data_IF_471592697256
#
_entry.id   IF_471592697256
#
_cell.length_a   1.000
_cell.length_b   1.000
_cell.length_c   1.000
_cell.angle_alpha   90.00
_cell.angle_beta   90.00
_cell.angle_gamma   90.00
#
_symmetry.space_group_name_H-M   'P 1'
#
loop_
_entity.id
_entity.type
_entity.pdbx_description
1 polymer ?
#
# COMPACT_ATOMS: atom_id res chain seq x y z
N UNK A 1 2.46 21.04 -2.50
CA UNK A 1 3.16 19.60 -3.32
C UNK A 1 2.07 18.81 -2.69
N UNK A 2 1.16 18.07 -4.02
CA UNK A 2 0.30 16.50 -3.72
C UNK A 2 1.05 15.93 -2.97
N UNK A 3 0.46 15.49 -1.93
CA UNK A 3 1.47 14.42 -0.78
C UNK A 3 0.61 13.10 -0.50
N UNK A 4 0.62 11.87 -0.98
CA UNK A 4 -0.16 10.64 -0.50
C UNK A 4 0.65 9.95 0.37
N UNK A 5 -0.22 9.31 1.38
CA UNK A 5 0.32 7.89 2.14
C UNK A 5 0.61 6.81 1.25
N UNK A 6 1.48 5.96 1.63
CA UNK A 6 1.80 4.98 1.63
C UNK A 6 0.43 3.72 1.07
N UNK A 7 -0.33 4.03 2.00
CA UNK A 7 -1.68 3.24 2.36
C UNK A 7 -2.43 3.83 1.39
N UNK A 8 -2.65 5.18 1.07
CA UNK A 8 -2.87 5.93 0.06
C UNK A 8 -3.00 4.82 -1.45
N UNK A 9 -2.02 5.42 -1.92
CA UNK A 9 -1.27 4.32 -2.64
C UNK A 9 -1.63 3.29 -3.16
N UNK A 10 -1.52 2.07 -1.77
CA UNK A 10 -1.66 0.74 -1.69
C UNK A 10 -3.55 0.56 -2.22
N UNK A 11 -4.21 1.49 -1.56
CA UNK A 11 -5.76 1.39 -2.16
C UNK A 11 -6.16 2.15 -3.07
N UNK A 12 -5.42 2.97 -3.87
CA UNK A 12 -5.74 3.71 -5.35
C UNK A 12 -5.84 2.30 -5.98
N UNK A 13 -4.69 1.30 -5.95
CA UNK A 13 -4.35 -0.18 -6.84
C UNK A 13 -5.07 -1.06 -6.53
N UNK A 14 -5.51 -0.53 -4.75
CA UNK A 14 -7.16 -2.03 -4.71
C UNK A 14 -7.98 -1.48 -5.09
N UNK A 15 -8.54 -0.18 -4.83
CA UNK A 15 -10.13 -0.14 -4.54
C UNK A 15 -10.27 1.50 -4.89
N UNK A 16 -10.35 1.98 -5.77
CA UNK A 16 -10.55 3.58 -5.71
C UNK A 16 -11.73 3.99 -4.58
N UNK A 17 -13.28 3.75 -5.03
CA UNK A 17 -13.99 3.56 -3.95
C UNK A 17 -13.18 3.31 -1.91
N UNK A 18 -12.71 2.46 -1.99
CA UNK A 18 -12.28 2.07 -0.67
C UNK A 18 -11.56 3.22 -0.18
N UNK A 19 -10.98 4.09 -1.43
CA UNK A 19 -9.96 4.95 -1.07
C UNK A 19 -10.27 5.50 -0.26
N UNK A 20 -11.86 6.71 -1.13
CA UNK A 20 -12.59 7.66 -0.79
C UNK A 20 -13.02 7.66 0.83
N UNK A 21 -13.67 6.08 0.65
CA UNK A 21 -13.92 6.02 2.37
C UNK A 21 -13.09 6.47 3.26
N UNK A 22 -11.66 5.52 3.19
CA UNK A 22 -10.44 6.08 3.75
C UNK A 22 -10.13 7.40 4.27
N UNK A 23 -9.96 7.84 3.10
CA UNK A 23 -9.50 9.50 3.20
C UNK A 23 -10.75 10.17 3.90
N UNK A 24 -12.34 9.56 4.08
CA UNK A 24 -13.27 10.43 4.59
C UNK A 24 -13.40 9.88 6.43
N UNK A 25 -12.72 8.86 6.42
CA UNK A 25 -12.75 8.58 7.90
C UNK A 25 -13.02 7.64 8.01
N UNK A 26 -13.97 7.25 7.10
CA UNK A 26 -14.56 5.52 6.99
C UNK A 26 -13.58 4.11 6.92
N UNK A 27 -13.58 4.12 7.87
CA UNK A 27 -12.86 2.58 8.29
C UNK A 27 -13.81 1.31 8.48
N UNK A 28 -13.90 0.55 7.58
CA UNK A 28 -14.33 -0.86 8.03
C UNK A 28 -13.38 -2.08 8.43
N UNK A 29 -11.96 -1.67 8.35
CA UNK A 29 -10.99 -2.86 8.59
C UNK A 29 -11.09 -4.10 10.00
N UNK A 30 -11.24 -3.52 10.50
CA UNK A 30 -11.96 -3.77 11.69
C UNK A 30 -12.86 -4.97 12.00
N UNK A 31 -13.89 -5.08 10.83
CA UNK A 31 -15.06 -5.96 11.10
C UNK A 31 -14.16 -6.75 10.11
N UNK A 32 -13.10 -7.22 9.75
CA UNK A 32 -12.64 -8.16 8.83
C UNK A 32 -11.29 -9.07 9.52
N UNK A 33 -11.80 -10.50 10.33
CA UNK A 33 -10.99 -11.34 10.50
C UNK A 33 -9.54 -11.60 9.80
N UNK A 34 -10.13 -11.79 8.69
CA UNK A 34 -8.78 -11.88 7.48
C UNK A 34 -7.81 -10.55 7.87
N UNK A 35 -8.40 -9.39 8.13
CA UNK A 35 -7.39 -8.59 8.12
C UNK A 35 -6.56 -8.03 9.54
N UNK A 36 -7.48 -8.95 10.73
CA UNK A 36 -7.28 -8.98 11.77
C UNK A 36 -5.72 -10.05 11.68
N UNK A 37 -6.34 -11.11 11.21
CA UNK A 37 -4.74 -12.38 11.25
C UNK A 37 -3.88 -12.07 10.40
N UNK A 38 -4.18 -10.65 9.61
CA UNK A 38 -2.91 -10.17 8.69
C UNK A 38 -2.03 -9.03 9.53
N UNK A 39 -2.58 -8.63 10.23
CA UNK A 39 -2.14 -7.46 11.35
C UNK A 39 -1.22 -8.39 12.49
N UNK A 40 -1.81 -9.53 13.19
CA UNK A 40 -1.25 -10.16 13.92
C UNK A 40 0.07 -10.86 13.02
N UNK A 41 -0.21 -11.40 12.09
CA UNK A 41 1.16 -12.30 11.22
C UNK A 41 2.28 -11.45 11.20
N UNK A 42 2.08 -10.11 10.87
CA UNK A 42 2.63 -9.31 10.40
C UNK A 42 3.03 -8.44 11.77
N UNK A 43 2.93 -8.01 13.07
CA UNK A 43 3.58 -8.20 14.58
C UNK A 43 4.17 -9.61 15.25
N UNK A 44 3.44 -10.88 14.78
CA UNK A 44 4.46 -11.72 15.59
C UNK A 44 5.53 -12.28 14.41
N UNK A 45 5.49 -11.87 13.19
CA UNK A 45 7.02 -12.12 12.19
C UNK A 45 7.61 -10.61 12.66
N UNK A 46 7.20 -9.51 13.11
CA UNK A 46 8.26 -8.56 13.52
C UNK A 46 8.69 -8.00 15.22
N UNK A 47 8.10 -9.42 15.91
CA UNK A 47 8.38 -9.60 17.50
C UNK A 47 10.26 -9.64 17.80
N UNK A 48 11.02 -10.09 16.39
CA UNK A 48 12.57 -10.53 17.13
C UNK A 48 13.32 -9.45 16.77
N UNK A 49 13.15 -8.54 15.70
CA UNK A 49 14.27 -7.49 15.13
C UNK A 49 14.33 -6.31 14.60
N UNK A 50 12.89 -5.61 14.30
CA UNK A 50 12.75 -4.57 13.36
C UNK A 50 11.97 -3.28 13.97
N UNK A 51 12.44 -2.11 13.53
CA UNK A 51 11.36 -1.07 13.68
C UNK A 51 10.83 -0.20 12.78
N UNK A 52 9.15 -0.25 13.07
CA UNK A 52 8.89 0.54 11.76
C UNK A 52 9.13 1.97 11.70
N UNK A 53 9.67 2.73 10.30
CA UNK A 53 9.83 3.58 10.39
C UNK A 53 9.07 4.35 9.52
N UNK A 54 9.02 5.34 10.34
CA UNK A 54 7.98 6.57 9.80
C UNK A 54 8.40 7.47 9.82
N UNK A 55 8.04 7.90 8.50
CA UNK A 55 8.87 8.76 7.48
C UNK A 55 8.09 10.52 7.05
N UNK A 56 8.17 11.65 7.06
CA UNK A 56 6.83 12.68 7.20
C UNK A 56 5.47 12.05 7.26
N UNK A 57 5.18 11.31 8.48
CA UNK A 57 3.87 11.09 8.54
C UNK A 57 3.45 10.68 6.68
N UNK A 58 3.76 10.04 6.12
CA UNK A 58 3.77 9.91 5.02
C UNK A 58 3.88 8.04 4.53
N UNK A 59 5.02 7.57 4.71
CA UNK A 59 5.69 6.88 4.42
C UNK A 59 6.17 5.74 5.90
N UNK A 60 5.20 5.10 6.02
CA UNK A 60 5.92 3.74 7.00
C UNK A 60 6.35 2.22 6.31
N UNK A 61 7.81 2.08 6.42
CA UNK A 61 8.49 0.98 6.24
C UNK A 61 8.36 0.28 7.13
N UNK A 62 7.90 -0.99 6.91
CA UNK A 62 8.35 -2.68 7.62
C UNK A 62 9.87 -2.35 8.08
N UNK A 63 11.20 -2.21 7.24
CA UNK A 63 12.27 -2.36 7.46
C UNK A 63 13.06 -1.56 6.18
N UNK A 64 14.39 -1.28 6.18
CA UNK A 64 14.79 -1.39 5.29
C UNK A 64 16.42 -1.78 5.89
N UNK A 65 17.24 -2.42 5.10
CA UNK A 65 18.87 -2.92 5.24
C UNK A 65 19.45 -1.83 5.18
N UNK A 66 20.77 -2.16 5.51
CA UNK A 66 22.27 -1.49 5.52
C UNK A 66 22.26 -1.04 4.12
N UNK A 67 21.92 -1.97 3.13
CA UNK A 67 22.18 -1.77 1.67
C UNK A 67 20.95 -1.05 0.89
N UNK A 68 20.07 -0.34 1.61
CA UNK A 68 19.06 0.47 1.20
C UNK A 68 17.68 -0.41 0.44
N UNK A 69 17.52 -1.50 0.99
CA UNK A 69 16.82 -2.50 0.38
C UNK A 69 15.39 -2.31 1.34
N UNK A 70 14.75 -2.42 0.75
CA UNK A 70 13.04 -2.11 1.67
C UNK A 70 12.07 -3.09 1.56
N UNK A 71 11.89 -4.05 2.55
CA UNK A 71 11.59 -5.30 2.89
C UNK A 71 10.17 -5.66 3.26
N UNK A 72 9.05 -5.81 2.46
CA UNK A 72 8.05 -6.12 2.89
C UNK A 72 7.45 -7.86 2.96
N UNK A 73 6.62 -7.98 3.59
CA UNK A 73 6.23 -9.64 3.91
C UNK A 73 4.79 -9.93 3.21
N UNK A 74 4.53 -10.63 2.72
CA UNK A 74 2.84 -10.33 2.30
C UNK A 74 2.55 -12.73 2.11
N UNK A 75 1.60 -12.98 3.02
CA UNK A 75 1.30 -14.41 2.98
C UNK A 75 0.33 -14.91 1.47
N UNK A 76 0.74 -14.00 0.94
CA UNK A 76 -0.17 -14.12 -0.68
C UNK A 76 0.13 -13.52 -1.58
N UNK A 77 -0.30 -13.52 -3.16
CA UNK A 77 -0.13 -12.42 -4.15
C UNK A 77 -1.20 -12.36 -4.24
N UNK A 78 -2.04 -11.88 -3.83
CA UNK A 78 -3.42 -10.88 -3.50
C UNK A 78 -2.95 -9.73 -3.73
N UNK A 79 -3.77 -8.61 -4.27
CA UNK A 79 -3.47 -7.35 -4.76
C UNK A 79 -1.57 -7.00 -4.73
N UNK A 80 -1.06 -7.92 -5.47
CA UNK A 80 0.55 -7.58 -5.78
C UNK A 80 0.85 -6.31 -6.66
N UNK A 81 0.07 -6.10 -7.51
CA UNK A 81 -0.26 -4.59 -7.95
C UNK A 81 0.11 -3.34 -6.82
N UNK A 82 -1.10 -3.22 -5.64
CA UNK A 82 -1.11 -2.59 -5.35
C UNK A 82 0.14 -2.57 -3.82
N UNK A 83 0.81 -3.91 -3.54
CA UNK A 83 1.78 -3.77 -2.40
C UNK A 83 3.25 -3.04 -3.51
N UNK A 84 3.16 -3.83 -4.97
CA UNK A 84 4.70 -3.32 -5.37
C UNK A 84 4.57 -1.88 -5.77
N UNK A 85 3.21 -0.97 -6.19
CA UNK A 85 3.31 0.55 -6.30
C UNK A 85 3.24 1.11 -5.09
N UNK A 86 3.08 0.83 -3.78
CA UNK A 86 3.39 1.39 -2.76
C UNK A 86 4.77 1.40 -2.17
N UNK A 87 5.75 0.14 -2.49
CA UNK A 87 7.12 -0.32 -1.97
C UNK A 87 7.46 0.85 -3.71
N UNK A 88 7.21 0.62 -4.65
CA UNK A 88 7.91 2.04 -5.87
C UNK A 88 7.59 3.63 -5.23
N UNK A 89 6.59 3.65 -4.66
CA UNK A 89 6.14 5.48 -4.12
C UNK A 89 7.39 5.47 -2.96
N UNK A 90 7.45 4.64 -2.02
CA UNK A 90 8.87 4.44 -1.12
C UNK A 90 9.98 4.83 -1.58
N UNK A 91 10.90 4.30 -2.57
CA UNK A 91 11.64 4.36 -2.80
C UNK A 91 11.96 5.87 -3.92
N UNK A 92 10.17 5.77 -4.62
CA UNK A 92 10.71 7.70 -5.17
C UNK A 92 10.58 8.18 -4.57
N UNK A 93 9.92 8.22 -3.18
CA UNK A 93 9.92 9.72 -2.16
C UNK A 93 11.31 9.50 -1.61
N UNK A 94 11.98 8.95 -1.03
CA UNK A 94 13.60 8.60 -1.11
C UNK A 94 14.37 9.13 -1.63
N UNK A 95 14.20 9.00 -2.76
CA UNK A 95 15.11 9.22 -4.04
C UNK A 95 14.71 11.09 -4.30
N UNK A 96 13.56 11.07 -4.37
CA UNK A 96 13.12 12.78 -4.14
C UNK A 96 13.28 13.48 -2.76
N UNK A 97 14.27 12.80 -1.95
CA UNK A 97 14.82 13.35 -0.73
C UNK A 97 16.28 13.55 -0.61
N UNK A 98 16.85 13.19 -1.93
CA UNK A 98 18.39 12.81 -2.24
C UNK A 98 18.93 11.57 -1.44
N UNK A 99 18.08 10.39 -1.42
CA UNK A 99 18.71 9.26 -0.66
C UNK A 99 18.20 8.35 -2.61
N UNK A 100 19.76 7.72 -2.25
CA UNK A 100 19.77 7.17 -4.02
C UNK A 100 19.90 5.48 -3.50
N UNK A 101 19.71 4.69 -4.70
CA UNK A 101 20.10 3.25 -4.80
C UNK A 101 19.42 2.56 -3.87
N UNK A 102 17.97 3.25 -3.37
CA UNK A 102 16.98 2.33 -3.03
C UNK A 102 16.61 1.41 -3.63
N UNK A 103 16.18 -0.01 -3.09
CA UNK A 103 15.52 -1.10 -3.71
C UNK A 103 14.78 -1.69 -3.03
N UNK A 104 13.47 -2.35 -3.75
CA UNK A 104 12.36 -3.64 -3.08
C UNK A 104 12.46 -4.71 -3.14
N UNK A 105 12.05 -5.56 -1.91
CA UNK A 105 11.57 -6.71 -2.17
C UNK A 105 10.78 -6.86 -1.46
N UNK A 106 10.01 -7.92 -2.06
CA UNK A 106 8.37 -8.37 -2.04
C UNK A 106 8.87 -10.33 -1.34
N UNK A 107 8.46 -10.75 0.00
CA UNK A 107 8.76 -11.93 -0.08
C UNK A 107 7.42 -12.91 0.45
N UNK A 108 7.68 -13.71 -0.06
CA UNK A 108 5.78 -15.02 0.23
C UNK A 108 6.92 -15.83 0.41
N UNK A 109 6.68 -16.02 1.98
CA UNK A 109 6.85 -16.96 3.07
C UNK A 109 6.42 -18.63 2.18
N UNK A 110 5.27 -18.05 2.05
CA UNK A 110 3.93 -19.15 1.80
C UNK A 110 4.85 -20.25 0.50
N UNK A 111 5.14 -19.67 -0.46
CA UNK A 111 5.81 -20.32 -1.57
C UNK A 111 7.30 -19.59 -1.63
N UNK A 112 7.93 -19.69 -0.79
CA UNK A 112 9.17 -19.30 -0.71
C UNK A 112 10.02 -18.59 -1.75
N UNK A 113 9.24 -17.30 -1.97
CA UNK A 113 9.43 -16.75 -3.30
C UNK A 113 9.90 -14.98 -2.94
N UNK A 114 10.45 -14.64 -3.43
CA UNK A 114 11.14 -13.13 -3.55
C UNK A 114 11.01 -12.22 -4.53
N UNK A 115 10.23 -11.10 -4.66
CA UNK A 115 9.95 -10.30 -6.07
C UNK A 115 11.18 -8.94 -5.31
N UNK A 116 12.01 -8.88 -6.30
CA UNK A 116 12.89 -7.68 -6.32
C UNK A 116 12.05 -6.58 -7.08
N UNK A 117 11.87 -4.88 -6.74
CA UNK A 117 11.05 -4.39 -7.15
C UNK A 117 12.49 -2.80 -7.45
N UNK A 118 12.00 -2.60 -8.41
CA UNK A 118 13.10 -1.09 -9.19
C UNK A 118 12.17 -0.82 -9.83
N UNK A 119 12.57 0.95 -9.45
CA UNK A 119 12.18 1.96 -9.95
C UNK A 119 12.50 2.42 -11.33
N UNK A 120 11.77 2.42 -12.50
CA UNK A 120 11.59 2.68 -13.71
C UNK A 120 11.09 4.01 -13.85
N UNK A 121 11.43 5.11 -15.00
CA UNK A 121 10.74 5.79 -15.75
C UNK A 121 9.54 5.81 -15.66
N UNK A 122 8.98 4.62 -16.42
CA UNK A 122 7.58 4.50 -16.41
C UNK A 122 7.00 4.42 -15.35
N UNK A 123 7.40 3.88 -14.34
CA UNK A 123 6.81 3.51 -12.97
C UNK A 123 6.62 5.12 -12.19
N UNK A 124 7.42 6.05 -12.67
CA UNK A 124 7.77 7.11 -12.18
C UNK A 124 6.50 8.13 -12.60
N UNK A 125 6.30 8.10 -14.15
CA UNK A 125 5.04 8.48 -14.73
C UNK A 125 4.33 8.05 -14.42
N UNK A 126 3.60 6.59 -13.79
CA UNK A 126 2.50 6.06 -13.17
C UNK A 126 1.96 6.53 -11.95
N UNK A 127 3.33 6.86 -10.88
CA UNK A 127 3.48 7.35 -9.83
C UNK A 127 2.64 8.86 -9.44
N UNK A 128 3.04 9.79 -10.13
CA UNK A 128 3.25 11.06 -10.56
C UNK A 128 1.35 11.20 -10.77
N UNK A 129 0.86 10.58 -11.80
CA UNK A 129 -0.60 10.31 -12.42
C UNK A 129 -1.33 9.89 -10.98
N UNK A 130 -0.79 8.67 -10.49
CA UNK A 130 -1.74 8.38 -9.74
C UNK A 130 -1.93 9.11 -8.19
N UNK A 131 -0.98 9.72 -7.81
CA UNK A 131 -0.84 10.89 -6.69
C UNK A 131 -1.76 12.17 -7.37
N UNK A 132 -1.89 12.44 -8.47
CA UNK A 132 -2.96 13.78 -8.60
C UNK A 132 -4.19 12.44 -8.25
N UNK A 133 -4.27 12.25 -8.99
CA UNK A 133 -5.96 11.01 -8.73
C UNK A 133 -6.51 10.64 -7.44
N UNK A 134 -5.66 10.20 -6.97
CA UNK A 134 -5.81 10.28 -5.13
C UNK A 134 -6.27 11.32 -4.49
N UNK A 135 -5.07 12.80 -4.92
CA UNK A 135 -5.90 13.97 -4.75
C UNK A 135 -7.06 14.19 -5.39
N UNK A 136 -7.75 14.31 -6.63
CA UNK A 136 -9.06 14.28 -7.38
C UNK A 136 -9.64 13.66 -6.08
N UNK A 137 -9.73 11.94 -6.11
CA UNK A 137 -10.36 11.07 -5.32
C UNK A 137 -11.15 11.78 -4.11
N UNK A 138 -9.99 12.52 -3.40
CA UNK A 138 -10.14 12.70 -1.68
C UNK A 138 -10.78 13.89 -1.93
N UNK A 139 -11.14 14.62 -2.74
CA UNK A 139 -11.88 15.65 -2.99
C UNK A 139 -13.26 15.56 -3.50
N UNK A 140 -13.49 14.41 -4.06
CA UNK A 140 -14.70 13.92 -4.52
C UNK A 140 -16.01 14.22 -3.42
N UNK A 141 -16.63 15.06 -3.91
CA UNK A 141 -18.25 15.06 -2.54
C UNK A 141 -18.80 13.97 -2.04
N UNK A 142 -18.88 12.64 -3.40
CA UNK A 142 -19.01 11.50 -3.51
C UNK A 142 -18.43 10.29 -3.82
N UNK A 143 -18.16 8.64 -3.35
CA UNK A 143 -17.61 8.05 -3.41
C UNK A 143 -17.16 7.59 -5.08
N UNK A 144 -16.16 7.09 -5.57
CA UNK A 144 -16.26 6.83 -7.02
C UNK A 144 -17.10 5.27 -7.20
N UNK A 145 -17.93 5.43 -7.96
CA UNK A 145 -18.37 3.76 -8.39
C UNK A 145 -18.32 2.49 -8.31
N UNK A 146 -18.92 1.88 -7.75
CA UNK A 146 -18.10 0.36 -7.49
C UNK A 146 -17.96 -0.27 -8.42
N UNK A 147 -17.12 -1.29 -7.83
CA UNK A 147 -16.14 -1.63 -9.31
C UNK A 147 -16.42 -2.92 -9.35
N UNK A 148 -17.31 -3.38 -8.51
CA UNK A 148 -17.93 -5.19 -9.17
C UNK A 148 -17.26 -6.12 -9.36
N UNK A 149 -15.80 -5.92 -8.64
CA UNK A 149 -14.49 -7.27 -9.13
C UNK A 149 -15.26 -8.71 -8.16
N UNK A 150 -14.41 -9.59 -8.20
CA UNK A 150 -14.41 -10.63 -7.62
C UNK A 150 -13.77 -10.81 -5.95
N UNK A 151 -13.16 -9.56 -6.30
CA UNK A 151 -11.87 -9.36 -5.05
C UNK A 151 -13.25 -8.49 -3.99
N UNK A 152 -14.17 -8.06 -4.12
CA UNK A 152 -15.60 -7.03 -3.29
C UNK A 152 -16.28 -8.24 -2.17
N UNK A 153 -16.36 -9.55 -2.82
CA UNK A 153 -17.04 -10.25 -1.77
C UNK A 153 -16.41 -10.82 -0.90
N UNK A 154 -15.00 -10.39 -0.58
CA UNK A 154 -13.56 -10.53 0.73
C UNK A 154 -13.74 -9.05 1.08
N UNK A 155 -14.25 -8.09 0.84
CA UNK A 155 -13.87 -6.53 1.25
C UNK A 155 -14.94 -6.43 2.30
N UNK A 156 -13.81 -5.69 3.14
CA UNK A 156 -14.47 -5.27 4.30
C UNK A 156 -15.60 -3.69 4.36
N UNK A 157 -15.38 -3.64 3.15
CA UNK A 157 -16.52 -2.13 2.86
C UNK A 157 -17.85 -3.35 2.19
N UNK A 158 -17.72 -4.08 2.09
CA UNK A 158 -18.70 -5.17 0.91
C UNK A 158 -20.38 -4.69 1.17
N UNK A 159 -21.04 -4.92 2.58
CA UNK A 159 -22.23 -4.31 3.23
C UNK A 159 -22.16 -2.86 2.79
N UNK A 160 -21.30 -1.70 2.77
CA UNK A 160 -21.09 -0.40 3.12
C UNK A 160 -20.86 0.27 1.49
N UNK A 161 -20.83 -0.94 0.32
CA UNK A 161 -20.56 -0.60 -1.26
C UNK A 161 -22.16 -1.22 -1.71
N UNK A 162 -22.83 -2.26 -1.05
CA UNK A 162 -24.01 -2.45 -1.64
C UNK A 162 -25.22 -2.66 -1.13
N UNK A 163 -25.19 -1.77 -0.04
CA UNK A 163 -26.83 -1.00 0.59
C UNK A 163 -26.83 0.11 -0.12
#
# INVERSE_FOLDING_TARGET
MMKATGVEINYYFVCKRKLWFFTHGINMEHNSTRVEIGKEVHEQSFSRNKKEIMIDNLICLDFIDKKLVINETKLTKSMQKATKYQILYYIYYLEKKGIEGVTGVIHYPKSKRKDTILLTDQDRKVLDKTIKSIYAIKYQTTPPPIENDKKCKKCSYYELCYC
#
